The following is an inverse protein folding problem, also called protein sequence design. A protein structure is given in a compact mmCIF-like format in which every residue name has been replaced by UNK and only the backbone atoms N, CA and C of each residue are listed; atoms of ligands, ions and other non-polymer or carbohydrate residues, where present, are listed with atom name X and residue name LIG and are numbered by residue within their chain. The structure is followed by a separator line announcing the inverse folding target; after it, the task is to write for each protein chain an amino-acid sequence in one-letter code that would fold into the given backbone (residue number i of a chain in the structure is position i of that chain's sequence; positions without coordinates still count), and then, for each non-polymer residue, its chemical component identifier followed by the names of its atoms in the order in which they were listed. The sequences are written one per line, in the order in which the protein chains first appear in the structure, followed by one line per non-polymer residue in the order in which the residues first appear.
data_IF_822057160984
#
_entry.id   IF_822057160984
#
_cell.length_a   1.000
_cell.length_b   1.000
_cell.length_c   1.000
_cell.angle_alpha   90.00
_cell.angle_beta   90.00
_cell.angle_gamma   90.00
#
_symmetry.space_group_name_H-M   'P 1'
#
loop_
_entity.id
_entity.type
_entity.pdbx_description
1 polymer ?
#
# COMPACT_ATOMS: atom_id res chain seq x y z
N UNK A 1 4.97 -15.06 2.61
CA UNK A 1 4.58 -14.73 1.18
C UNK A 1 4.21 -13.73 0.53
N UNK A 2 3.14 -12.90 1.18
CA UNK A 2 2.60 -11.91 1.28
C UNK A 2 3.08 -10.68 1.79
N UNK A 3 3.87 -11.18 2.14
CA UNK A 3 5.17 -9.66 3.58
C UNK A 3 6.04 -9.08 2.30
N UNK A 4 6.40 -10.52 1.36
CA UNK A 4 7.67 -9.79 0.66
C UNK A 4 7.19 -8.34 -0.94
N UNK A 5 5.86 -8.50 -1.03
CA UNK A 5 5.24 -7.79 -1.73
C UNK A 5 5.24 -6.37 -1.04
N UNK A 6 5.45 -5.70 0.10
CA UNK A 6 5.47 -4.95 0.89
C UNK A 6 7.01 -4.46 0.86
N UNK A 7 7.59 -5.06 1.00
CA UNK A 7 9.12 -5.05 0.70
C UNK A 7 9.41 -4.77 -0.53
N UNK A 8 9.25 -5.36 -1.80
CA UNK A 8 9.04 -4.46 -3.53
C UNK A 8 8.85 -3.09 -3.57
N UNK A 9 7.78 -2.60 -2.99
CA UNK A 9 6.65 -1.54 -2.54
C UNK A 9 8.04 -0.84 -2.35
N UNK A 10 8.23 -1.06 -1.08
CA UNK A 10 9.18 0.20 -0.44
C UNK A 10 10.33 0.25 -1.19
N UNK A 11 10.65 -0.64 -1.68
CA UNK A 11 12.31 -0.85 -2.09
C UNK A 11 12.37 0.10 -3.41
N UNK A 12 11.26 0.01 -3.95
CA UNK A 12 10.88 0.50 -5.21
C UNK A 12 10.60 2.10 -4.85
N UNK A 13 9.93 2.39 -4.29
CA UNK A 13 9.76 3.80 -3.71
C UNK A 13 11.02 4.49 -3.33
N UNK A 14 11.80 4.03 -2.52
CA UNK A 14 13.25 4.37 -2.13
C UNK A 14 14.12 4.63 -3.32
N UNK A 15 14.04 3.95 -4.21
CA UNK A 15 15.10 4.01 -5.38
C UNK A 15 14.35 5.35 -6.46
N UNK A 16 13.03 5.09 -6.50
CA UNK A 16 12.34 6.44 -7.27
C UNK A 16 12.68 7.69 -6.48
N UNK A 17 12.15 7.86 -5.43
CA UNK A 17 12.52 9.04 -4.48
C UNK A 17 13.80 9.93 -4.62
N UNK A 18 15.10 8.65 -5.11
CA UNK A 18 16.35 8.60 -4.97
C UNK A 18 16.64 9.18 -6.72
N UNK A 19 16.05 8.56 -6.89
CA UNK A 19 15.98 9.32 -8.99
C UNK A 19 15.54 10.70 -9.12
N UNK A 20 14.59 10.64 -8.90
CA UNK A 20 13.37 12.11 -8.07
C UNK A 20 14.49 13.60 -7.53
N UNK A 21 15.62 13.28 -6.44
CA UNK A 21 15.94 14.01 -6.48
C UNK A 21 17.33 14.45 -6.55
N UNK A 22 18.04 13.34 -7.53
CA UNK A 22 18.89 13.44 -8.57
C UNK A 22 18.40 14.50 -9.72
N UNK A 23 16.99 13.86 -10.41
CA UNK A 23 16.31 14.45 -11.31
C UNK A 23 16.04 16.06 -11.33
N UNK A 24 15.79 16.40 -10.01
CA UNK A 24 15.29 17.51 -9.56
C UNK A 24 15.89 18.56 -9.70
N UNK A 25 17.17 18.04 -9.82
CA UNK A 25 18.70 19.57 -10.29
C UNK A 25 18.56 19.89 -11.81
N UNK A 26 17.96 18.71 -12.65
CA UNK A 26 17.54 19.36 -13.86
C UNK A 26 16.80 20.56 -14.13
N UNK A 27 16.62 21.84 -14.77
CA UNK A 27 15.68 22.79 -15.23
C UNK A 27 15.12 22.45 -16.46
N UNK A 28 15.45 21.41 -17.34
CA UNK A 28 15.05 20.91 -18.44
C UNK A 28 13.73 19.99 -18.26
N UNK A 29 13.22 19.44 -19.77
CA UNK A 29 12.60 18.37 -19.93
C UNK A 29 12.91 17.03 -19.32
N UNK A 30 14.54 16.71 -19.34
CA UNK A 30 14.91 15.57 -18.34
C UNK A 30 14.43 15.42 -16.89
N UNK A 31 14.19 16.49 -16.20
CA UNK A 31 13.93 16.38 -14.97
C UNK A 31 12.40 15.21 -14.63
N UNK A 32 11.70 15.26 -15.27
CA UNK A 32 11.21 13.94 -15.59
C UNK A 32 10.77 13.28 -16.17
N UNK A 33 11.36 13.46 -17.44
CA UNK A 33 12.18 12.23 -18.19
C UNK A 33 12.63 10.71 -17.79
N UNK A 34 13.54 10.98 -16.97
CA UNK A 34 14.54 10.49 -16.69
C UNK A 34 13.81 9.18 -15.78
N UNK A 35 12.95 10.24 -14.64
CA UNK A 35 12.25 9.41 -13.87
C UNK A 35 11.16 8.22 -14.78
N UNK A 36 10.24 9.07 -15.65
CA UNK A 36 9.42 7.97 -16.30
C UNK A 36 10.44 6.68 -17.32
N UNK A 37 11.30 7.21 -17.96
CA UNK A 37 11.90 6.02 -18.06
C UNK A 37 12.67 4.81 -17.28
N UNK A 38 12.83 5.17 -16.14
CA UNK A 38 13.33 4.29 -15.30
C UNK A 38 12.32 3.48 -14.66
N UNK A 39 10.59 3.67 -14.36
CA UNK A 39 9.55 2.98 -14.50
C UNK A 39 9.81 2.05 -14.84
N UNK A 40 10.02 2.29 -16.44
CA UNK A 40 10.20 0.88 -17.63
C UNK A 40 10.82 -0.12 -17.23
N UNK A 41 12.10 0.19 -16.35
CA UNK A 41 12.89 -1.15 -16.32
C UNK A 41 12.39 -2.59 -15.86
N UNK A 42 11.65 -2.00 -14.98
CA UNK A 42 10.86 -3.46 -13.91
C UNK A 42 10.14 -4.20 -14.70
N UNK A 43 9.09 -3.49 -15.25
CA UNK A 43 8.08 -4.16 -16.03
C UNK A 43 9.09 -4.75 -17.38
N UNK A 44 9.54 -4.37 -18.23
CA UNK A 44 10.79 -5.00 -19.13
C UNK A 44 11.58 -6.36 -18.55
N UNK A 45 11.93 -6.12 -17.75
CA UNK A 45 12.65 -7.30 -16.87
C UNK A 45 11.35 -8.44 -16.36
N UNK A 46 10.78 -7.84 -15.93
CA UNK A 46 9.35 -8.84 -15.14
C UNK A 46 8.72 -9.38 -16.87
N UNK A 47 8.57 -8.83 -17.85
CA UNK A 47 8.18 -9.29 -18.94
C UNK A 47 8.94 -10.07 -19.86
N UNK A 48 10.24 -10.04 -19.88
CA UNK A 48 11.50 -10.84 -20.16
C UNK A 48 11.18 -12.22 -19.43
N UNK A 49 11.22 -12.19 -18.37
CA UNK A 49 11.39 -12.96 -17.36
C UNK A 49 9.83 -13.83 -17.10
N UNK A 50 8.68 -13.52 -17.47
CA UNK A 50 7.61 -14.13 -17.77
C UNK A 50 7.72 -15.54 -18.89
N UNK A 51 8.39 -15.22 -19.90
CA UNK A 51 8.19 -16.32 -20.76
C UNK A 51 9.40 -17.32 -20.25
N UNK A 52 9.83 -17.33 -19.01
CA UNK A 52 11.25 -18.65 -18.52
C UNK A 52 10.45 -18.70 -17.70
N UNK A 53 9.20 -18.67 -17.03
CA UNK A 53 8.13 -18.98 -15.72
C UNK A 53 7.46 -19.75 -16.19
N UNK A 54 7.17 -21.20 -15.57
CA UNK A 54 6.69 -21.95 -15.77
C UNK A 54 4.84 -21.50 -15.71
N UNK A 55 3.54 -21.94 -16.51
CA UNK A 55 2.63 -21.29 -15.95
C UNK A 55 1.65 -22.13 -14.58
N UNK A 56 1.27 -21.23 -14.11
CA UNK A 56 0.67 -21.46 -12.32
C UNK A 56 0.25 -23.11 -12.66
N UNK A 57 0.29 -23.83 -11.49
CA UNK A 57 -0.38 -25.25 -11.70
C UNK A 57 -1.78 -25.07 -11.40
N UNK A 58 -2.06 -24.41 -10.48
CA UNK A 58 -3.51 -23.87 -10.23
C UNK A 58 -4.67 -23.62 -11.10
N UNK A 59 -3.78 -22.60 -12.07
CA UNK A 59 -4.89 -22.41 -13.35
C UNK A 59 -4.59 -22.98 -14.22
N UNK A 60 -3.96 -24.30 -14.80
CA UNK A 60 -4.19 -25.37 -15.50
C UNK A 60 -5.00 -26.09 -15.18
N UNK A 61 -4.83 -26.46 -13.73
CA UNK A 61 -6.19 -26.93 -12.82
C UNK A 61 -7.44 -26.51 -12.97
N UNK A 62 -7.55 -25.43 -13.58
CA UNK A 62 -9.20 -24.72 -13.45
C UNK A 62 -9.35 -24.86 -15.06
N UNK A 63 -8.62 -24.87 -15.42
CA UNK A 63 -8.77 -25.54 -17.11
C UNK A 63 -8.66 -26.42 -17.59
N UNK A 64 -9.11 -27.32 -16.55
CA UNK A 64 -9.51 -28.85 -16.26
C UNK A 64 -8.00 -29.61 -17.49
N UNK A 65 -6.92 -28.86 -17.73
CA UNK A 65 -5.42 -29.56 -18.09
C UNK A 65 -4.32 -30.21 -16.67
N UNK A 66 -5.07 -31.14 -16.41
CA UNK A 66 -4.62 -31.80 -15.13
C UNK A 66 -3.01 -32.12 -15.18
N UNK A 67 -2.57 -32.87 -17.00
CA UNK A 67 -1.23 -33.27 -17.00
C UNK A 67 0.04 -31.61 -17.01
N UNK A 68 -0.93 -31.10 -17.66
CA UNK A 68 0.46 -29.95 -17.41
C UNK A 68 0.08 -29.20 -16.42
N UNK A 69 -0.77 -29.28 -15.53
CA UNK A 69 -0.42 -28.68 -14.35
C UNK A 69 0.77 -29.74 -13.25
N UNK A 70 0.84 -30.74 -13.17
CA UNK A 70 1.55 -31.67 -12.90
C UNK A 70 3.03 -31.55 -13.38
N UNK A 71 3.30 -31.18 -14.76
CA UNK A 71 4.50 -31.05 -15.20
C UNK A 71 4.46 -29.77 -14.59
N UNK A 72 3.98 -28.58 -14.78
CA UNK A 72 4.50 -27.13 -13.80
C UNK A 72 4.67 -27.61 -12.60
N UNK A 73 4.31 -28.33 -11.40
CA UNK A 73 4.55 -28.55 -10.05
C UNK A 73 5.67 -29.20 -9.99
N UNK A 74 5.78 -30.38 -11.35
CA UNK A 74 7.30 -30.80 -11.06
C UNK A 74 8.55 -29.96 -11.55
N UNK A 75 8.00 -28.87 -12.02
CA UNK A 75 9.08 -28.15 -12.58
C UNK A 75 9.77 -27.02 -11.17
N UNK A 76 8.48 -26.70 -10.69
CA UNK A 76 8.56 -25.87 -9.46
C UNK A 76 9.18 -26.23 -8.48
N UNK A 77 9.62 -27.75 -8.15
CA UNK A 77 9.86 -27.98 -7.23
C UNK A 77 11.09 -29.03 -7.89
N UNK A 78 12.15 -28.71 -6.50
CA UNK A 78 13.60 -29.72 -6.76
C UNK A 78 13.50 -30.79 -6.51
N UNK A 79 12.55 -31.21 -5.65
CA UNK A 79 12.26 -32.49 -4.91
C UNK A 79 11.17 -33.34 -5.52
N UNK A 80 11.28 -34.83 -5.96
CA UNK A 80 10.56 -35.66 -6.33
C UNK A 80 10.51 -36.92 -5.69
N UNK A 81 8.84 -36.51 -4.91
CA UNK A 81 8.91 -38.03 -4.08
C UNK A 81 7.66 -37.66 -3.29
N UNK A 82 6.56 -38.57 -1.85
CA UNK A 82 5.84 -38.62 -1.29
C UNK A 82 5.43 -37.42 -1.22
N UNK A 83 6.01 -36.17 -0.54
CA UNK A 83 5.41 -34.64 -0.60
C UNK A 83 5.33 -34.20 -1.59
N UNK A 84 5.45 -34.40 -3.29
CA UNK A 84 4.73 -33.98 -4.33
C UNK A 84 3.39 -34.28 -4.80
N UNK A 85 3.22 -35.96 -4.54
CA UNK A 85 2.13 -36.32 -4.29
C UNK A 85 0.82 -35.74 -3.21
N UNK A 86 1.47 -35.93 -2.22
CA UNK A 86 0.74 -34.83 -1.02
C UNK A 86 0.30 -33.80 -1.48
N UNK A 87 1.08 -32.79 -2.05
CA UNK A 87 0.89 -31.36 -2.50
C UNK A 87 0.17 -31.15 -3.57
N UNK A 88 0.02 -32.05 -4.54
CA UNK A 88 -1.11 -32.52 -5.88
C UNK A 88 -2.38 -33.04 -5.27
N UNK A 89 -2.27 -33.51 -4.28
CA UNK A 89 -3.21 -34.22 -3.97
C UNK A 89 -4.71 -33.15 -3.33
N UNK A 90 -3.70 -32.47 -2.28
CA UNK A 90 -4.30 -30.86 -1.52
C UNK A 90 -4.43 -29.89 -2.73
N UNK A 91 -4.17 -29.87 -3.83
CA UNK A 91 -4.55 -28.38 -4.81
C UNK A 91 -5.26 -29.45 -5.51
N UNK A 92 -5.59 -30.89 -5.83
CA UNK A 92 -6.67 -30.93 -6.64
C UNK A 92 -7.98 -30.34 -5.99
N UNK A 93 -7.88 -31.23 -4.46
CA UNK A 93 -8.56 -30.92 -3.41
C UNK A 93 -8.97 -29.51 -3.17
N UNK A 94 -7.88 -28.73 -3.02
CA UNK A 94 -8.15 -27.18 -3.16
C UNK A 94 -9.17 -26.70 -4.15
N UNK A 95 -8.84 -26.88 -5.67
CA UNK A 95 -9.41 -26.16 -6.51
C UNK A 95 -10.59 -27.07 -6.99
N UNK A 96 -10.78 -27.85 -6.80
CA UNK A 96 -12.53 -28.73 -6.70
C UNK A 96 -13.37 -28.07 -5.78
N UNK A 97 -12.66 -27.83 -4.12
CA UNK A 97 -13.98 -27.08 -3.43
C UNK A 97 -13.80 -25.35 -3.82
N UNK A 98 -13.00 -24.86 -3.80
CA UNK A 98 -13.08 -23.97 -4.76
C UNK A 98 -14.03 -23.39 -5.96
N UNK A 99 -14.01 -24.66 -7.14
CA UNK A 99 -14.90 -24.50 -7.87
C UNK A 99 -16.19 -24.53 -7.26
N UNK A 100 -16.57 -25.83 -6.78
CA UNK A 100 -17.89 -25.99 -5.72
C UNK A 100 -18.53 -24.55 -5.05
N UNK A 101 -17.53 -23.91 -4.30
CA UNK A 101 -17.96 -22.63 -3.35
C UNK A 101 -18.07 -21.16 -4.47
N UNK A 102 -17.20 -21.25 -5.68
CA UNK A 102 -17.57 -20.07 -6.44
C UNK A 102 -18.95 -20.52 -7.49
N UNK A 103 -19.05 -21.73 -8.06
CA UNK A 103 -20.94 -21.80 -8.25
C UNK A 103 -22.31 -21.71 -7.39
N UNK A 104 -22.00 -21.49 -5.99
CA UNK A 104 -23.09 -21.41 -5.12
C UNK A 104 -23.14 -19.58 -4.21
N UNK A 105 -21.88 -18.98 -5.15
CA UNK A 105 -22.15 -17.46 -4.27
C UNK A 105 -22.35 -16.44 -5.63
N UNK A 106 -23.19 -15.48 -5.39
CA UNK A 106 -23.71 -14.27 -6.02
C UNK A 106 -23.13 -13.67 -5.15
N UNK A 107 -22.93 -12.35 -5.93
CA UNK A 107 -22.41 -10.55 -5.59
C UNK A 107 -23.69 -10.56 -4.32
N UNK A 108 -24.90 -10.65 -4.46
CA UNK A 108 -25.43 -10.32 -3.60
C UNK A 108 -25.48 -10.95 -1.94
N UNK A 109 -24.44 -11.94 -1.76
CA UNK A 109 -24.48 -13.16 -0.76
C UNK A 109 -23.75 -12.04 -0.18
N UNK A 110 -23.12 -11.23 -0.29
CA UNK A 110 -22.07 -10.03 -0.10
C UNK A 110 -22.83 -9.57 1.08
N UNK A 111 -23.89 -9.72 0.91
CA UNK A 111 -24.90 -8.38 1.89
C UNK A 111 -25.84 -9.29 2.60
N UNK A 112 -25.81 -10.20 2.85
CA UNK A 112 -26.40 -11.08 3.83
C UNK A 112 -25.66 -11.86 4.89
N UNK A 113 -26.22 -11.82 6.11
CA UNK A 113 -25.96 -12.37 7.26
C UNK A 113 -24.55 -12.50 7.99
N UNK A 114 -23.84 -13.87 8.43
CA UNK A 114 -22.09 -13.35 9.14
C UNK A 114 -21.27 -12.52 7.55
N UNK A 115 -21.79 -12.65 6.65
CA UNK A 115 -20.78 -12.65 5.58
C UNK A 115 -20.52 -11.34 5.24
N UNK A 116 -21.77 -10.47 5.52
CA UNK A 116 -21.97 -9.05 5.46
C UNK A 116 -20.89 -8.72 6.38
N UNK A 117 -21.02 -9.58 7.65
CA UNK A 117 -20.11 -8.20 9.12
C UNK A 117 -18.61 -8.64 8.34
N UNK A 118 -18.17 -9.70 7.97
CA UNK A 118 -16.93 -9.62 7.39
C UNK A 118 -16.78 -8.84 5.97
N UNK A 119 -17.48 -8.43 5.43
CA UNK A 119 -17.50 -7.54 3.82
C UNK A 119 -17.27 -6.85 4.54
N UNK A 120 -18.10 -6.28 5.39
CA UNK A 120 -17.88 -4.79 5.97
C UNK A 120 -16.62 -4.63 6.67
N UNK A 121 -16.29 -5.72 7.51
CA UNK A 121 -14.64 -5.21 8.01
C UNK A 121 -13.66 -5.27 7.27
N UNK A 122 -14.08 -6.15 6.65
CA UNK A 122 -12.45 -6.18 5.11
C UNK A 122 -12.98 -4.17 4.57
N UNK A 123 -14.01 -3.82 4.36
CA UNK A 123 -14.29 -2.54 3.60
C UNK A 123 -13.63 -1.24 4.41
N UNK A 124 -13.88 -1.54 5.48
CA UNK A 124 -13.36 -0.75 6.85
C UNK A 124 -11.96 -1.00 7.26
N UNK A 125 -11.27 -2.21 6.93
CA UNK A 125 -9.99 -2.02 6.93
C UNK A 125 -8.97 -1.18 5.59
N UNK A 126 -9.27 -1.70 4.64
CA UNK A 126 -9.25 -1.00 2.92
C UNK A 126 -9.47 0.33 3.20
N UNK A 127 -10.80 0.27 4.02
CA UNK A 127 -10.82 2.43 4.46
C UNK A 127 -9.82 2.93 5.23
N UNK A 128 -9.54 2.29 5.87
CA UNK A 128 -8.67 2.76 7.28
C UNK A 128 -7.01 3.12 6.80
N UNK A 129 -7.20 2.32 5.83
CA UNK A 129 -5.53 2.54 4.97
C UNK A 129 -5.89 3.43 4.23
N UNK A 130 -6.95 3.99 3.78
CA UNK A 130 -7.38 5.37 2.70
C UNK A 130 -7.38 6.25 3.36
N UNK A 131 -7.95 6.66 5.24
CA UNK A 131 -8.71 7.35 5.92
C UNK A 131 -7.57 7.86 6.79
N UNK A 132 -6.16 6.97 6.88
CA UNK A 132 -5.10 7.43 7.40
C UNK A 132 -4.17 8.62 6.82
N UNK A 133 -4.69 9.09 5.39
CA UNK A 133 -4.20 10.13 4.96
C UNK A 133 -2.52 9.75 4.04
N UNK A 134 -2.22 8.65 4.25
CA UNK A 134 -1.40 8.03 2.99
C UNK A 134 -1.16 8.33 1.71
N UNK A 135 -2.67 8.48 1.46
CA UNK A 135 -1.93 8.80 -0.03
C UNK A 135 -1.86 10.28 -0.77
N UNK A 136 -1.91 10.91 0.72
CA UNK A 136 -1.76 12.57 -0.02
C UNK A 136 -0.33 12.64 0.72
N UNK A 137 0.61 12.39 1.15
CA UNK A 137 1.81 12.00 1.61
C UNK A 137 2.66 11.14 0.69
N UNK A 138 1.68 10.28 0.02
CA UNK A 138 2.56 9.72 -1.36
C UNK A 138 2.49 10.84 -2.49
N UNK A 139 1.50 11.51 -2.94
CA UNK A 139 1.28 12.08 -3.67
C UNK A 139 1.64 13.77 -3.70
N UNK A 140 1.80 14.29 -2.33
CA UNK A 140 2.03 15.71 -2.13
C UNK A 140 3.24 16.28 -1.31
N UNK A 141 3.66 14.84 -0.41
CA UNK A 141 4.20 15.31 0.70
C UNK A 141 5.69 16.12 0.23
N UNK A 142 6.05 15.60 -0.42
CA UNK A 142 7.56 16.86 -1.05
C UNK A 142 6.99 18.46 -1.51
N UNK A 143 6.28 18.52 -2.07
CA UNK A 143 5.11 19.69 -2.57
C UNK A 143 4.48 20.51 -1.15
N UNK A 144 4.23 19.89 -0.34
CA UNK A 144 3.61 19.90 1.20
C UNK A 144 5.24 20.88 2.11
N UNK A 145 6.15 20.07 1.94
CA UNK A 145 6.92 20.63 2.87
C UNK A 145 7.76 21.85 1.99
N UNK A 146 7.96 21.89 0.62
CA UNK A 146 8.15 23.34 -0.18
C UNK A 146 7.23 24.35 0.59
N UNK A 147 5.92 24.26 0.54
CA UNK A 147 5.00 25.60 1.14
C UNK A 147 5.42 25.74 2.15
N UNK A 148 5.40 24.62 3.42
CA UNK A 148 5.84 24.59 4.43
C UNK A 148 7.39 25.54 4.21
N UNK A 149 8.24 26.17 4.07
CA UNK A 149 9.34 26.70 3.62
C UNK A 149 10.46 25.77 4.32
N UNK A 150 10.10 24.97 3.93
CA UNK A 150 11.40 23.38 4.06
C UNK A 150 12.90 23.46 3.00
N UNK A 151 13.54 23.73 3.01
CA UNK A 151 14.16 24.04 1.53
C UNK A 151 14.92 22.48 1.10
N UNK A 152 14.82 21.99 1.98
CA UNK A 152 15.45 20.29 2.07
C UNK A 152 14.06 19.25 1.99
N UNK A 153 12.96 19.90 0.82
CA UNK A 153 12.16 19.08 0.93
C UNK A 153 12.10 17.56 0.06
N UNK A 154 13.53 17.32 -0.82
CA UNK A 154 13.75 16.03 -1.60
C UNK A 154 14.11 15.14 -0.63
N UNK A 155 15.30 15.98 0.06
CA UNK A 155 16.08 15.02 0.94
C UNK A 155 15.02 13.91 2.30
N UNK A 156 14.24 15.17 3.08
CA UNK A 156 13.22 14.70 4.26
C UNK A 156 12.60 13.47 3.25
N UNK A 157 11.71 13.29 1.96
CA UNK A 157 11.18 13.06 1.19
C UNK A 157 11.50 10.99 1.32
N UNK A 158 13.37 11.34 1.14
CA UNK A 158 14.53 9.75 0.82
C UNK A 158 14.08 9.71 2.44
N UNK A 159 14.45 10.63 3.30
CA UNK A 159 14.42 9.87 4.77
C UNK A 159 12.99 9.02 4.91
N UNK A 160 11.51 9.71 4.89
CA UNK A 160 10.87 9.22 5.13
C UNK A 160 10.44 7.67 4.36
N UNK A 161 11.11 8.02 3.13
CA UNK A 161 10.87 6.05 2.08
C UNK A 161 11.95 5.44 3.38
N UNK A 162 13.00 5.95 3.90
CA UNK A 162 13.61 4.77 4.48
C UNK A 162 12.89 4.42 5.61
N UNK A 163 12.85 5.42 6.32
CA UNK A 163 12.04 5.11 7.93
C UNK A 163 10.81 4.44 7.62
N UNK A 164 10.01 4.80 6.85
CA UNK A 164 8.99 3.87 5.79
C UNK A 164 9.49 2.51 5.70
N UNK A 165 10.65 1.73 5.41
CA UNK A 165 11.07 0.92 4.94
C UNK A 165 11.58 -0.22 6.54
N UNK A 166 12.09 0.88 7.36
CA UNK A 166 12.12 -0.23 8.77
C UNK A 166 10.94 -0.08 9.48
N UNK A 167 10.25 0.90 8.77
CA UNK A 167 8.44 0.76 9.92
C UNK A 167 8.14 -0.67 9.40
N UNK A 168 8.10 -0.97 7.86
CA UNK A 168 8.00 -2.57 7.36
C UNK A 168 8.28 -3.64 7.57
N UNK A 169 9.38 -3.90 7.92
CA UNK A 169 10.70 -4.73 9.04
C UNK A 169 9.91 -4.69 10.00
N UNK A 170 9.83 -4.37 11.11
CA UNK A 170 9.75 -4.15 12.15
C UNK A 170 7.98 -4.37 12.64
N UNK A 171 7.33 -3.81 11.65
CA UNK A 171 5.68 -4.15 11.67
C UNK A 171 5.22 -5.87 10.99
N UNK A 172 6.48 -6.56 10.31
CA UNK A 172 6.21 -7.82 10.00
C UNK A 172 6.61 -8.24 11.25
N UNK A 173 7.97 -8.11 11.43
CA UNK A 173 8.28 -8.91 12.63
C UNK A 173 7.43 -8.82 13.68
N UNK A 174 7.03 -7.70 14.36
CA UNK A 174 6.22 -7.28 15.33
C UNK A 174 4.84 -8.56 15.29
N UNK A 175 4.38 -8.48 14.19
CA UNK A 175 3.00 -8.96 13.65
C UNK A 175 3.18 -10.77 13.60
N UNK A 176 4.54 -10.91 13.07
CA UNK A 176 4.72 -12.97 13.24
C UNK A 176 5.29 -13.38 14.39
N UNK A 177 5.86 -12.52 15.78
CA UNK A 177 6.47 -12.78 16.83
C UNK A 177 5.74 -12.54 17.71
N UNK A 178 5.04 -11.17 18.25
CA UNK A 178 5.28 -10.67 19.33
C UNK A 178 3.40 -9.94 19.58
N UNK A 179 2.93 -9.52 18.43
CA UNK A 179 1.59 -8.69 18.57
C UNK A 179 0.16 -9.36 17.22
N UNK A 180 -0.71 -10.03 17.80
CA UNK A 180 -1.85 -10.06 16.75
C UNK A 180 -2.12 -9.01 15.77
N UNK A 181 -2.01 -9.06 14.85
CA UNK A 181 -2.77 -8.71 13.35
C UNK A 181 -4.10 -7.49 13.74
N UNK A 182 -4.48 -7.37 14.52
CA UNK A 182 -5.84 -6.68 14.97
C UNK A 182 -5.20 -5.38 15.83
N UNK A 183 -4.44 -5.45 16.89
CA UNK A 183 -3.35 -5.06 17.97
C UNK A 183 -3.03 -4.24 17.09
N UNK A 184 -1.68 -4.66 16.00
CA UNK A 184 -0.94 -3.53 15.90
C UNK A 184 -1.43 -2.86 14.58
N UNK A 185 -2.55 -3.07 13.65
CA UNK A 185 -3.63 -2.02 13.23
C UNK A 185 -4.34 -0.73 14.10
N UNK A 186 -4.52 -1.65 15.29
CA UNK A 186 -5.37 -0.52 15.73
C UNK A 186 -4.61 0.67 16.36
N UNK A 187 -3.37 0.28 16.82
CA UNK A 187 -2.49 1.12 17.39
C UNK A 187 -1.18 1.77 16.65
N UNK A 188 -1.49 1.37 15.33
CA UNK A 188 -0.68 2.21 14.35
C UNK A 188 -1.53 2.90 13.93
N UNK A 189 -2.91 2.99 13.94
CA UNK A 189 -3.91 3.62 13.35
C UNK A 189 -4.17 5.03 14.53
N UNK A 190 -3.96 4.59 15.74
CA UNK A 190 -3.92 5.53 17.06
C UNK A 190 -2.54 6.62 17.09
N UNK A 191 -1.93 5.80 17.11
CA UNK A 191 -0.31 6.51 17.01
C UNK A 191 -0.16 7.49 15.22
N UNK A 192 -0.98 7.02 13.98
CA UNK A 192 -1.32 8.05 12.88
C UNK A 192 -2.27 9.18 13.15
N UNK A 193 -2.91 8.86 13.80
CA UNK A 193 -3.68 9.93 14.38
C UNK A 193 -3.49 10.88 14.69
N UNK A 194 -2.57 10.74 15.96
CA UNK A 194 -2.20 11.49 16.95
C UNK A 194 -0.72 12.81 16.29
N UNK A 195 0.20 11.81 15.07
CA UNK A 195 0.94 12.25 14.61
C UNK A 195 0.59 13.59 13.58
N UNK A 196 -0.61 13.21 13.18
CA UNK A 196 -1.16 13.73 12.13
C UNK A 196 -2.23 15.58 13.11
N UNK A 197 -2.65 14.82 14.04
CA UNK A 197 -3.11 16.26 15.17
C UNK A 197 -1.91 16.98 15.71
N UNK A 198 -0.91 16.45 15.88
CA UNK A 198 0.29 16.95 16.26
C UNK A 198 0.81 18.18 15.09
N UNK A 199 0.72 17.27 13.95
CA UNK A 199 0.93 18.71 12.58
C UNK A 199 0.03 19.73 12.40
N UNK A 200 -1.22 19.08 12.56
CA UNK A 200 -1.98 20.38 12.67
C UNK A 200 -2.19 21.15 14.11
N UNK A 201 -1.93 21.19 15.07
CA UNK A 201 -1.68 21.77 15.78
C UNK A 201 -0.54 22.52 16.16
N UNK A 202 0.92 21.86 15.88
CA UNK A 202 1.76 23.00 15.24
C UNK A 202 1.64 23.94 14.29
N UNK A 203 1.00 23.83 13.11
CA UNK A 203 0.93 24.17 11.71
C UNK A 203 -0.31 25.88 12.64
N UNK A 204 -0.77 25.25 12.86
CA UNK A 204 -2.06 26.49 13.57
C UNK A 204 -1.26 27.45 15.00
N UNK A 205 -0.42 26.51 15.54
CA UNK A 205 -0.16 27.47 16.85
C UNK A 205 1.25 28.49 16.17
N UNK A 206 2.18 28.25 15.03
CA UNK A 206 2.75 29.92 14.74
C UNK A 206 3.33 29.20 13.34
N UNK A 207 2.03 29.54 12.36
CA UNK A 207 2.46 29.64 10.82
C UNK A 207 3.88 30.37 10.84
N UNK A 208 4.79 29.60 9.51
CA UNK A 208 5.98 30.15 9.28
C UNK A 208 6.99 30.22 10.46
N UNK A 209 7.31 29.38 11.32
CA UNK A 209 8.28 29.37 11.92
C UNK A 209 9.47 28.04 11.65
N UNK A 210 10.71 28.87 11.75
CA UNK A 210 11.53 26.95 11.69
C UNK A 210 11.73 26.02 12.64
N UNK A 211 11.32 26.63 13.85
CA UNK A 211 10.15 25.08 14.96
C UNK A 211 9.54 23.90 14.42
N UNK A 212 8.43 25.17 14.06
CA UNK A 212 7.17 24.58 12.80
C UNK A 212 7.72 23.46 12.16
N UNK A 213 8.55 23.98 11.35
CA UNK A 213 9.06 23.24 9.73
C UNK A 213 9.80 21.62 10.91
N UNK A 214 10.20 21.89 11.65
CA UNK A 214 11.47 20.59 12.15
C UNK A 214 10.20 19.50 12.78
N UNK A 215 8.88 20.29 13.59
CA UNK A 215 8.04 19.74 14.31
C UNK A 215 7.24 18.98 13.33
N UNK A 216 6.86 19.80 11.71
CA UNK A 216 6.01 18.84 11.10
C UNK A 216 7.25 17.57 10.27
N UNK A 217 8.25 18.14 9.78
CA UNK A 217 9.33 16.77 9.33
C UNK A 217 8.87 15.66 10.44
N UNK A 218 9.11 15.50 11.72
CA UNK A 218 9.70 15.05 12.99
C UNK A 218 8.47 14.46 12.80
N UNK A 219 7.12 14.75 12.73
CA UNK A 219 5.87 14.49 13.27
C UNK A 219 5.40 13.40 11.72
N UNK A 220 5.63 13.94 10.44
CA UNK A 220 5.63 13.21 9.27
C UNK A 220 6.15 11.95 9.34
N UNK A 221 7.60 12.45 9.75
CA UNK A 221 8.82 11.16 10.21
C UNK A 221 8.07 9.91 10.74
N UNK A 222 7.70 10.04 11.84
CA UNK A 222 7.22 9.48 12.72
C UNK A 222 5.89 8.61 12.07
N UNK A 223 4.88 9.36 11.85
CA UNK A 223 3.28 9.13 11.22
C UNK A 223 4.07 8.00 10.02
N UNK A 224 5.17 8.35 9.13
CA UNK A 224 5.20 7.24 7.72
C UNK A 224 5.75 6.29 8.72
N UNK A 225 6.32 6.16 10.08
CA UNK A 225 7.07 4.95 10.55
C UNK A 225 6.03 3.81 11.01
N UNK A 226 5.09 4.80 11.57
CA UNK A 226 3.57 3.85 12.17
C UNK A 226 2.61 3.77 11.44
N UNK A 227 2.47 4.36 10.30
CA UNK A 227 2.07 3.88 9.40
C UNK A 227 2.45 2.33 8.56
N UNK A 228 3.50 2.81 8.35
CA UNK A 228 4.07 1.62 7.64
C UNK A 228 4.40 0.24 8.34
N UNK A 229 4.88 0.61 9.78
CA UNK A 229 4.45 -0.35 10.76
C UNK A 229 3.52 -1.07 11.34
N UNK A 230 2.15 -0.59 11.21
CA UNK A 230 0.80 -0.74 11.85
C UNK A 230 0.06 -0.77 10.29
N UNK A 231 -0.47 0.10 9.97
CA UNK A 231 -1.77 -0.12 9.12
C UNK A 231 -1.44 -0.28 7.89
N UNK A 232 -0.10 -0.12 7.52
CA UNK A 232 0.11 -0.80 5.86
C UNK A 232 0.63 -2.22 5.63
N UNK A 233 0.90 -2.24 6.48
CA UNK A 233 1.72 -3.61 6.83
C UNK A 233 0.45 -4.78 7.19
N UNK A 234 -0.31 -4.66 8.13
CA UNK A 234 -1.42 -4.82 8.69
C UNK A 234 -2.74 -5.22 7.32
N UNK A 235 -3.04 -4.09 6.70
CA UNK A 235 -4.03 -4.03 5.94
C UNK A 235 -4.35 -4.95 4.76
N UNK A 236 -3.11 -5.71 4.10
CA UNK A 236 -2.98 -6.83 3.30
C UNK A 236 -3.52 -8.11 3.50
N UNK A 237 -2.90 -8.73 4.81
CA UNK A 237 -3.27 -9.83 5.56
C UNK A 237 -4.54 -9.75 5.99
N UNK A 238 -5.14 -8.68 6.67
CA UNK A 238 -6.37 -8.62 7.08
C UNK A 238 -7.31 -8.81 6.38
N UNK A 239 -7.36 -8.12 5.30
CA UNK A 239 -8.20 -8.12 4.17
C UNK A 239 -8.71 -9.54 4.09
N UNK A 240 -7.31 -10.43 3.48
CA UNK A 240 -7.40 -11.47 2.98
C UNK A 240 -7.75 -12.71 4.28
N UNK A 241 -7.60 -12.49 5.34
CA UNK A 241 -7.90 -13.93 6.10
C UNK A 241 -8.94 -13.75 6.91
N UNK A 242 -9.76 -12.14 6.77
CA UNK A 242 -11.52 -11.66 7.62
C UNK A 242 -12.54 -12.61 6.82
N UNK A 243 -12.11 -12.80 5.18
CA UNK A 243 -13.37 -13.02 4.15
C UNK A 243 -13.51 -14.54 4.13
N UNK A 244 -14.55 -15.03 4.14
CA UNK A 244 -15.08 -16.13 3.79
C UNK A 244 -14.65 -16.89 2.03
N UNK A 245 -13.53 -17.96 2.05
CA UNK A 245 -13.01 -18.74 0.76
C UNK A 245 -13.85 -18.28 -0.29
N UNK A 246 -15.45 -18.83 0.11
CA UNK A 246 -16.71 -18.57 -0.75
C UNK A 246 -16.69 -17.36 -1.64
N UNK A 247 -16.56 -16.07 -0.82
CA UNK A 247 -17.13 -14.77 -1.38
C UNK A 247 -15.94 -14.00 -1.89
N UNK A 248 -14.61 -14.47 -1.26
CA UNK A 248 -13.10 -13.83 -1.39
C UNK A 248 -13.31 -12.66 -2.02
N UNK A 249 -13.12 -13.20 -3.66
CA UNK A 249 -12.90 -12.83 -4.82
C UNK A 249 -13.90 -11.15 -4.67
N UNK A 250 -15.19 -11.59 -4.44
CA UNK A 250 -16.23 -10.86 -4.34
C UNK A 250 -15.76 -9.45 -3.66
N UNK A 251 -15.39 -9.81 -2.29
CA UNK A 251 -15.31 -8.94 -1.04
C UNK A 251 -14.15 -8.44 -1.45
N UNK A 252 -13.37 -8.85 -1.48
CA UNK A 252 -11.58 -8.36 -1.83
C UNK A 252 -11.34 -7.42 -2.96
N UNK A 253 -12.26 -7.71 -3.98
CA UNK A 253 -12.57 -7.05 -5.14
C UNK A 253 -13.31 -5.70 -5.24
N UNK A 254 -14.26 -6.11 -4.40
CA UNK A 254 -15.28 -4.62 -3.69
C UNK A 254 -14.17 -3.42 -3.25
N UNK A 255 -13.89 -4.51 -2.07
CA UNK A 255 -12.99 -3.29 -0.77
C UNK A 255 -11.72 -2.44 -1.28
N UNK A 256 -11.18 -2.91 -2.41
CA UNK A 256 -9.92 -2.79 -3.03
C UNK A 256 -10.74 -1.34 -4.58
N UNK A 257 -11.69 -1.87 -5.22
CA UNK A 257 -12.48 -0.91 -5.84
C UNK A 257 -12.72 0.61 -4.88
N UNK A 258 -13.68 0.05 -3.43
CA UNK A 258 -13.61 1.25 -2.26
C UNK A 258 -12.18 1.56 -2.30
N UNK A 259 -11.14 1.42 -1.71
CA UNK A 259 -9.82 1.73 -1.65
C UNK A 259 -9.22 2.80 -2.69
N UNK A 260 -9.39 2.24 -3.65
CA UNK A 260 -8.85 3.17 -5.18
C UNK A 260 -9.56 4.25 -5.37
N UNK A 261 -11.59 3.97 -5.11
CA UNK A 261 -11.91 5.43 -4.89
C UNK A 261 -11.99 5.87 -3.63
N UNK A 262 -11.41 5.84 -2.64
CA UNK A 262 -11.53 6.64 -1.79
C UNK A 262 -9.49 7.57 -2.06
N UNK A 263 -8.70 6.61 -2.58
CA UNK A 263 -7.49 7.03 -2.97
C UNK A 263 -7.54 8.30 -3.96
N UNK A 264 -8.78 7.76 -4.80
CA UNK A 264 -9.16 8.86 -6.18
C UNK A 264 -9.62 10.02 -5.58
N UNK A 265 -10.35 10.11 -4.37
CA UNK A 265 -10.98 10.88 -3.88
C UNK A 265 -10.06 12.26 -2.81
N UNK A 266 -9.26 11.48 -2.28
CA UNK A 266 -7.87 12.29 -1.88
C UNK A 266 -7.15 13.14 -3.03
N UNK A 267 -6.77 11.94 -3.74
CA UNK A 267 -5.47 12.58 -4.79
C UNK A 267 -6.85 14.11 -5.76
N UNK A 268 -7.77 14.07 -5.61
CA UNK A 268 -8.38 15.12 -6.16
C UNK A 268 -8.44 15.85 -5.52
N UNK A 269 -8.86 15.80 -4.14
CA UNK A 269 -9.19 17.08 -3.15
C UNK A 269 -8.34 17.62 -2.27
N UNK A 270 -7.00 16.88 -2.52
CA UNK A 270 -5.85 17.63 -1.78
C UNK A 270 -5.23 18.99 -2.44
N UNK A 271 -5.25 18.87 -3.57
CA UNK A 271 -4.64 20.13 -4.20
C UNK A 271 -5.37 21.44 -3.91
N UNK A 272 -7.04 21.11 -4.09
CA UNK A 272 -7.99 22.35 -3.47
C UNK A 272 -7.61 22.76 -1.69
N UNK A 273 -6.98 21.64 -1.15
CA UNK A 273 -7.09 21.93 0.37
C UNK A 273 -5.20 22.38 0.43
N UNK A 274 -4.46 22.27 -0.26
CA UNK A 274 -2.95 22.87 -0.32
C UNK A 274 -2.90 24.12 -1.10
N UNK A 275 -3.65 24.35 -2.19
CA UNK A 275 -3.59 25.17 -3.02
C UNK A 275 -3.74 26.71 -2.49
N UNK A 276 -3.28 27.95 -2.24
CA UNK A 276 -3.23 28.64 -2.04
C UNK A 276 -4.54 30.01 -2.84
N UNK A 277 -4.83 29.59 -4.10
CA UNK A 277 -5.85 30.17 -4.54
C UNK A 277 -7.06 29.41 -4.59
N UNK A 278 -7.06 28.68 -4.32
CA UNK A 278 -8.77 28.15 -4.65
C UNK A 278 -9.82 28.31 -2.68
N UNK A 279 -9.13 27.27 -1.68
CA UNK A 279 -10.15 27.07 -0.60
C UNK A 279 -9.60 27.38 0.32
N UNK A 280 -7.73 28.44 0.39
CA UNK A 280 -7.01 28.90 1.49
C UNK A 280 -7.54 28.25 3.53
N UNK A 281 -7.04 26.80 3.30
CA UNK A 281 -7.29 26.45 4.40
C UNK A 281 -5.88 26.29 5.20
N UNK A 282 -4.72 26.54 4.54
CA UNK A 282 -3.46 27.04 5.26
C UNK A 282 -3.02 27.23 5.87
N UNK A 283 -3.60 29.35 5.38
CA UNK A 283 -3.41 30.42 6.02
C UNK A 283 -4.24 31.59 5.83
N UNK A 284 -4.72 31.80 7.18
CA UNK A 284 -5.30 33.30 7.25
C UNK A 284 -4.30 33.85 7.91
N UNK A 285 -2.80 33.80 7.10
CA UNK A 285 -1.95 35.45 7.44
C UNK A 285 -0.99 35.48 5.84
N UNK A 286 -1.94 36.28 5.22
CA UNK A 286 -0.88 37.17 4.44
C UNK A 286 -1.70 38.63 3.88
N UNK A 287 -1.77 39.09 4.35
CA UNK A 287 -2.42 40.56 3.72
C UNK A 287 -1.50 41.34 2.72
N UNK A 288 -1.71 40.83 1.68
CA UNK A 288 -1.33 41.85 -0.08
C UNK A 288 -2.48 41.44 -1.48
N UNK A 289 -3.23 41.84 -1.73
CA UNK A 289 -3.11 43.56 -1.49
C UNK A 289 -1.48 43.70 -2.61
N UNK A 290 -1.85 43.41 -3.65
CA UNK A 290 -1.14 44.50 -4.90
C UNK A 290 -1.31 43.18 -5.85
#
# INVERSE_FOLDING_TARGET
MVGLFSFYVNLGSIIGSVIDNYTSRYLSKLSYQIPLACMFIVPVLLGTALFFVPESPRWLLHHDQHDAARRSLERLRFDHGDELELEWAEMIRGVAEERRLSQSSGFLDLFRGNDLRRTLLCWGTIASQSASGVWFFIGYQTYFFTIAGITKAFEYSIMNSCIGFIGVHLGLFSMNKLFGRRTIMITGAIMCGLCELACGIASSAKPNSTKTGNVLVAFTALFMFCYNAGVGVATSPLATELVSSRLRAWTVGSANALGYFLAWLVGFCSPYFINPQDLDWVSTTTPYGM
#
